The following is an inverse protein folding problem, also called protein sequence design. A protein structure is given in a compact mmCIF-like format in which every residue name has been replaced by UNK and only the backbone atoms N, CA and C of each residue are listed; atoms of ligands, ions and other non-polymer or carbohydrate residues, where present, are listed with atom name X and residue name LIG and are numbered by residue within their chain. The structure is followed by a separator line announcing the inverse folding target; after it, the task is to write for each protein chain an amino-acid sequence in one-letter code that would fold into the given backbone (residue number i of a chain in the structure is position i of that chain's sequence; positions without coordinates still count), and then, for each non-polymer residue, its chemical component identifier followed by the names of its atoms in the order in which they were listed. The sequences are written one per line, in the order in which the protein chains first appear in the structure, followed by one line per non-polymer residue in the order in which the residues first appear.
data_IF_032819186460
#
_entry.id   IF_032819186460
#
_cell.length_a   1.000
_cell.length_b   1.000
_cell.length_c   1.000
_cell.angle_alpha   90.00
_cell.angle_beta   90.00
_cell.angle_gamma   90.00
#
_symmetry.space_group_name_H-M   'P 1'
#
loop_
_entity.id
_entity.type
_entity.pdbx_description
1 polymer ?
#
# COMPACT_ATOMS: atom_id res chain seq x y z
N UNK A 1 22.09 13.44 24.42
CA UNK A 1 20.74 13.75 22.85
C UNK A 1 21.80 13.33 21.70
N UNK A 2 21.11 12.31 21.25
CA UNK A 2 21.94 11.44 20.03
C UNK A 2 22.16 12.71 19.22
N UNK A 3 22.62 12.21 17.84
CA UNK A 3 23.37 12.94 16.58
C UNK A 3 22.66 12.01 15.56
N UNK A 4 21.57 12.70 14.33
CA UNK A 4 21.08 12.38 13.45
C UNK A 4 21.50 12.51 12.18
N UNK A 5 22.00 11.34 11.25
CA UNK A 5 22.26 11.94 9.62
C UNK A 5 20.94 11.52 9.06
N UNK A 6 20.23 12.47 8.32
CA UNK A 6 19.40 12.28 7.82
C UNK A 6 20.01 11.98 5.95
N UNK A 7 19.47 10.35 5.50
CA UNK A 7 19.85 9.79 4.62
C UNK A 7 18.76 9.48 3.44
N UNK A 8 19.19 10.33 2.43
CA UNK A 8 17.26 9.98 1.51
C UNK A 8 17.81 9.76 -0.20
N UNK A 9 17.39 9.13 -0.73
CA UNK A 9 17.40 8.77 -2.01
C UNK A 9 16.44 9.25 -3.00
N UNK A 10 16.93 10.33 -3.74
CA UNK A 10 15.86 11.19 -4.30
C UNK A 10 15.88 11.11 -6.34
N UNK A 11 14.71 11.24 -6.59
CA UNK A 11 14.68 11.39 -8.16
C UNK A 11 13.54 11.89 -8.69
N UNK A 12 13.48 12.63 -9.42
CA UNK A 12 12.93 13.73 -10.28
C UNK A 12 11.54 13.91 -8.74
N UNK A 13 11.96 14.76 -7.75
CA UNK A 13 10.96 14.95 -6.11
C UNK A 13 10.85 16.53 -6.49
N UNK A 14 11.34 17.37 -7.26
CA UNK A 14 11.28 18.75 -7.54
C UNK A 14 9.85 19.27 -6.90
N UNK A 15 8.60 18.80 -6.38
CA UNK A 15 7.10 19.16 -5.87
C UNK A 15 6.58 19.35 -4.57
N UNK A 16 7.88 18.23 -4.16
CA UNK A 16 7.51 18.01 -2.97
C UNK A 16 9.08 17.87 -1.75
N UNK A 17 10.15 17.68 -2.26
CA UNK A 17 11.67 17.79 -1.66
C UNK A 17 11.57 18.81 -0.51
N UNK A 18 11.33 20.26 -1.26
CA UNK A 18 11.75 21.06 -0.23
C UNK A 18 10.71 21.40 1.04
N UNK A 19 9.21 20.83 0.67
CA UNK A 19 8.89 20.66 1.94
C UNK A 19 8.58 19.37 2.74
N UNK A 20 9.38 18.36 2.74
CA UNK A 20 10.20 17.40 3.24
C UNK A 20 11.21 18.04 4.10
N UNK A 21 12.00 18.50 3.15
CA UNK A 21 13.40 18.95 4.03
C UNK A 21 12.89 20.42 4.77
N UNK A 22 12.05 21.36 4.56
CA UNK A 22 11.39 22.06 5.53
C UNK A 22 11.59 21.68 6.88
N UNK A 23 10.95 20.72 6.61
CA UNK A 23 9.73 19.95 8.06
C UNK A 23 10.86 19.59 9.03
N UNK A 24 12.26 18.95 8.40
CA UNK A 24 12.99 17.86 9.12
C UNK A 24 14.14 18.65 9.43
N UNK A 25 15.13 19.17 8.62
CA UNK A 25 16.09 19.87 8.61
C UNK A 25 16.72 20.09 9.58
N UNK A 26 15.93 21.23 9.78
CA UNK A 26 16.31 22.14 11.53
C UNK A 26 16.75 21.18 12.57
N UNK A 27 16.06 19.74 12.42
CA UNK A 27 16.16 18.75 13.60
C UNK A 27 17.72 17.81 13.33
N UNK A 28 18.06 18.20 12.04
CA UNK A 28 19.29 16.86 11.72
C UNK A 28 20.97 17.51 12.14
N UNK A 29 21.78 16.89 12.36
CA UNK A 29 22.84 17.28 12.63
C UNK A 29 23.88 17.10 11.08
N UNK A 30 23.48 16.50 10.34
CA UNK A 30 24.14 16.14 9.23
C UNK A 30 22.75 15.56 7.72
N UNK A 31 22.96 16.37 6.40
CA UNK A 31 21.80 15.99 5.81
C UNK A 31 22.81 15.47 4.51
N UNK A 32 22.28 14.03 4.10
CA UNK A 32 22.72 13.54 2.89
C UNK A 32 21.77 13.35 2.34
N UNK A 33 21.94 13.79 0.57
CA UNK A 33 20.77 13.63 -0.39
C UNK A 33 21.92 12.65 -1.50
N UNK A 34 21.01 11.34 -1.81
CA UNK A 34 21.72 10.61 -2.85
C UNK A 34 20.64 10.50 -3.97
N UNK A 35 21.39 11.24 -5.19
CA UNK A 35 20.34 11.31 -6.79
C UNK A 35 20.49 10.50 -7.24
N UNK A 36 19.55 9.87 -7.83
CA UNK A 36 19.39 8.45 -8.54
C UNK A 36 19.20 8.43 -9.89
N UNK A 37 19.40 10.02 -10.45
CA UNK A 37 19.67 10.54 -11.71
C UNK A 37 18.33 11.19 -12.10
N UNK A 38 18.08 12.61 -11.55
CA UNK A 38 17.14 13.39 -11.53
C UNK A 38 17.60 14.36 -12.96
N UNK A 39 16.44 14.79 -13.46
CA UNK A 39 16.46 15.57 -15.02
C UNK A 39 15.69 16.64 -14.69
N UNK A 40 14.93 16.69 -13.61
CA UNK A 40 14.44 18.55 -13.03
C UNK A 40 15.00 18.87 -11.87
N UNK A 41 14.57 19.73 -10.93
CA UNK A 41 15.41 20.93 -9.96
C UNK A 41 15.89 20.04 -9.07
N UNK A 42 15.68 19.16 -8.63
CA UNK A 42 15.67 18.09 -7.18
C UNK A 42 16.75 18.56 -6.76
N UNK A 43 18.18 18.38 -7.63
CA UNK A 43 19.49 18.35 -7.19
C UNK A 43 19.99 19.73 -6.75
N UNK A 44 19.04 20.87 -7.20
CA UNK A 44 19.02 22.47 -7.40
C UNK A 44 18.61 22.80 -5.41
N UNK A 45 17.54 22.00 -5.51
CA UNK A 45 16.38 22.24 -3.83
C UNK A 45 17.26 21.51 -3.44
N UNK A 46 17.93 20.76 -3.12
CA UNK A 46 18.86 19.88 -2.01
C UNK A 46 19.78 20.45 -1.89
N UNK A 47 20.61 21.16 -2.57
CA UNK A 47 21.50 22.07 -2.74
C UNK A 47 21.10 23.39 -1.77
N UNK A 48 19.87 23.67 -1.65
CA UNK A 48 19.86 24.29 -0.34
C UNK A 48 19.57 24.13 0.87
N UNK A 49 19.96 22.87 1.16
CA UNK A 49 19.92 22.50 2.54
C UNK A 49 21.44 21.77 2.48
N UNK A 50 22.00 21.30 1.79
CA UNK A 50 23.69 20.22 1.99
C UNK A 50 24.13 20.62 1.04
N UNK A 51 25.49 20.35 1.10
CA UNK A 51 26.67 20.42 0.16
C UNK A 51 27.05 18.74 -0.49
N UNK A 52 26.17 18.30 0.72
CA UNK A 52 26.77 16.77 0.50
C UNK A 52 25.38 15.67 -0.48
N UNK A 53 25.87 15.98 -1.36
CA UNK A 53 24.83 15.19 -2.40
C UNK A 53 25.73 14.86 -2.91
N UNK A 54 25.02 13.26 -3.57
CA UNK A 54 25.73 12.25 -3.98
C UNK A 54 25.12 11.94 -5.42
N UNK A 55 25.85 11.62 -6.22
CA UNK A 55 24.84 11.25 -7.61
C UNK A 55 25.12 9.58 -7.60
N UNK A 56 24.07 8.82 -7.88
CA UNK A 56 24.48 6.83 -7.68
C UNK A 56 23.52 6.78 -9.03
N UNK A 57 24.22 5.72 -9.78
CA UNK A 57 23.60 5.33 -10.88
C UNK A 57 22.98 3.59 -10.74
N UNK A 58 21.59 4.22 -11.00
CA UNK A 58 20.55 3.77 -10.57
C UNK A 58 20.57 2.35 -11.60
N UNK A 59 20.47 1.33 -10.76
CA UNK A 59 20.48 -0.06 -11.21
C UNK A 59 19.25 -1.86 -10.83
N UNK A 60 18.17 -0.11 -11.10
CA UNK A 60 16.66 -1.04 -10.50
C UNK A 60 17.07 -1.75 -9.28
N UNK A 61 17.32 -1.28 -8.37
CA UNK A 61 17.92 -1.79 -6.87
C UNK A 61 17.57 -0.57 -5.18
N UNK A 62 16.60 -0.49 -4.75
CA UNK A 62 16.21 0.60 -3.63
C UNK A 62 17.39 0.14 -2.64
N UNK A 63 17.56 -1.08 -2.47
CA UNK A 63 18.94 -1.32 -1.53
C UNK A 63 20.03 -1.21 -1.41
N UNK A 64 20.09 -0.97 -2.90
CA UNK A 64 21.85 -0.71 -3.13
C UNK A 64 22.11 0.56 -3.06
N UNK A 65 20.86 2.12 -3.28
CA UNK A 65 21.07 2.92 -3.11
C UNK A 65 21.04 3.53 -1.89
N UNK A 66 20.55 2.66 -0.95
CA UNK A 66 20.01 3.01 0.84
C UNK A 66 21.13 2.28 1.09
N UNK A 67 21.38 1.75 0.81
CA UNK A 67 22.84 1.25 1.62
C UNK A 67 24.25 1.90 1.15
N UNK A 68 24.26 2.68 0.22
CA UNK A 68 25.10 3.58 -0.38
C UNK A 68 25.01 4.54 0.55
N UNK A 69 23.75 5.19 0.38
CA UNK A 69 23.28 6.47 1.12
C UNK A 69 23.70 6.02 2.99
N UNK A 70 23.50 5.50 3.66
CA UNK A 70 23.84 4.65 4.57
C UNK A 70 25.20 4.77 4.93
N UNK A 71 25.89 4.00 4.17
CA UNK A 71 27.39 4.11 4.28
C UNK A 71 28.33 5.66 4.29
N UNK A 72 27.58 7.03 3.79
CA UNK A 72 28.07 7.89 3.83
C UNK A 72 27.71 8.37 5.41
N UNK A 73 26.84 7.86 5.92
CA UNK A 73 26.26 8.80 7.39
C UNK A 73 27.35 8.81 8.48
N UNK A 74 27.70 9.68 9.06
CA UNK A 74 28.77 9.67 10.15
C UNK A 74 27.88 9.96 11.72
N UNK A 75 26.53 10.00 11.67
CA UNK A 75 26.38 10.83 12.77
C UNK A 75 26.05 9.28 13.69
N UNK A 76 25.46 9.27 15.12
CA UNK A 76 24.77 7.72 15.69
C UNK A 76 23.66 7.59 15.31
N UNK A 77 22.87 8.03 14.61
CA UNK A 77 21.79 7.59 13.95
C UNK A 77 21.39 7.88 12.88
N UNK A 78 20.84 6.85 12.08
CA UNK A 78 20.56 7.87 10.19
C UNK A 78 18.90 7.82 10.45
N UNK A 79 18.24 8.87 10.08
CA UNK A 79 16.80 9.11 9.67
C UNK A 79 16.81 8.70 8.28
N UNK A 80 15.83 8.47 7.87
CA UNK A 80 15.41 7.93 6.43
C UNK A 80 14.13 7.94 5.89
N UNK A 81 13.59 9.81 5.65
CA UNK A 81 12.40 9.58 4.97
C UNK A 81 12.52 9.28 3.16
N UNK A 82 11.10 9.46 3.03
CA UNK A 82 10.84 9.45 1.15
C UNK A 82 11.08 11.17 1.19
N UNK A 83 11.19 11.37 0.18
CA UNK A 83 10.86 12.78 -0.40
C UNK A 83 9.77 13.53 -0.17
N UNK A 84 8.35 12.62 -0.56
CA UNK A 84 6.95 12.96 -0.26
C UNK A 84 6.79 12.68 0.96
N UNK A 85 7.22 12.46 2.14
CA UNK A 85 7.02 12.57 3.83
C UNK A 85 7.12 13.77 4.41
N UNK A 86 6.87 14.26 5.11
CA UNK A 86 7.23 15.51 6.25
C UNK A 86 5.89 15.42 7.70
N UNK A 87 6.55 16.42 8.12
CA UNK A 87 6.38 16.13 9.66
C UNK A 87 5.76 17.53 10.32
N UNK A 88 4.31 17.38 10.40
CA UNK A 88 4.03 19.07 10.90
C UNK A 88 4.03 19.50 12.36
N UNK A 89 4.71 20.27 12.80
CA UNK A 89 4.50 20.97 13.87
C UNK A 89 4.32 19.95 14.88
N UNK A 90 3.45 19.62 15.53
CA UNK A 90 3.32 18.93 17.01
C UNK A 90 4.62 17.46 16.87
N UNK A 91 4.51 17.01 15.32
CA UNK A 91 5.69 15.63 15.16
C UNK A 91 6.89 16.06 15.03
N UNK A 92 7.17 17.37 14.60
CA UNK A 92 8.76 17.83 14.72
C UNK A 92 8.74 17.93 16.37
N UNK A 93 7.86 18.42 17.46
CA UNK A 93 8.44 18.25 18.86
C UNK A 93 8.21 16.97 19.12
N UNK A 94 7.70 15.89 18.88
CA UNK A 94 7.85 14.94 19.30
C UNK A 94 8.84 13.93 18.95
N UNK A 95 9.57 14.27 17.88
CA UNK A 95 11.02 14.33 17.47
C UNK A 95 12.35 14.78 17.81
N UNK A 96 11.89 15.88 17.98
CA UNK A 96 12.94 16.39 19.18
C UNK A 96 12.92 16.24 20.43
N UNK A 97 11.55 15.90 21.13
CA UNK A 97 11.58 15.01 22.46
C UNK A 97 12.13 13.72 22.59
N UNK A 98 11.73 13.02 21.41
CA UNK A 98 12.54 11.40 20.93
C UNK A 98 14.40 11.90 20.71
N UNK A 99 14.66 12.92 20.02
CA UNK A 99 16.40 12.62 19.99
C UNK A 99 16.72 13.53 21.39
N UNK A 100 16.26 13.93 22.16
CA UNK A 100 16.51 14.82 23.46
C UNK A 100 16.83 13.21 24.60
N UNK A 101 15.58 12.46 24.38
CA UNK A 101 15.42 11.35 25.27
C UNK A 101 15.74 10.00 24.84
N UNK A 102 16.59 9.66 23.90
CA UNK A 102 16.14 8.19 23.29
C UNK A 102 17.40 7.20 23.86
N UNK A 103 17.16 6.24 24.22
CA UNK A 103 18.41 5.78 25.14
C UNK A 103 19.06 5.33 24.28
N UNK A 104 20.29 4.84 24.35
CA UNK A 104 21.45 4.39 23.88
C UNK A 104 21.06 3.06 23.19
N UNK A 105 20.31 1.70 23.66
CA UNK A 105 20.39 0.44 23.44
C UNK A 105 19.26 0.44 22.28
N UNK A 106 18.37 1.46 22.17
CA UNK A 106 17.49 1.52 20.80
C UNK A 106 18.30 1.37 19.84
N UNK A 107 17.96 0.42 19.31
CA UNK A 107 18.27 0.25 17.65
C UNK A 107 17.59 0.38 16.39
N UNK A 108 16.50 0.37 16.57
CA UNK A 108 15.64 0.90 15.52
C UNK A 108 14.27 1.89 15.92
N UNK A 109 13.73 2.78 15.31
CA UNK A 109 12.47 3.33 16.20
C UNK A 109 11.66 3.66 14.96
N UNK A 110 10.48 3.09 15.36
CA UNK A 110 9.02 3.12 14.64
C UNK A 110 8.56 4.05 14.70
N UNK A 111 8.20 4.70 13.19
CA UNK A 111 7.11 6.25 13.32
C UNK A 111 5.66 5.69 12.51
N UNK A 112 4.82 6.30 12.76
CA UNK A 112 3.29 6.39 12.20
C UNK A 112 3.18 6.53 10.93
N UNK A 113 3.03 6.11 9.47
CA UNK A 113 2.86 5.96 8.64
C UNK A 113 1.44 6.42 8.39
N UNK A 114 0.85 7.77 8.28
CA UNK A 114 -0.35 7.91 8.01
C UNK A 114 -0.31 8.11 6.14
N UNK A 115 -1.47 7.71 5.38
CA UNK A 115 -1.70 7.48 3.91
C UNK A 115 -3.29 8.42 3.74
N UNK A 116 -3.14 9.23 2.84
CA UNK A 116 -4.29 9.89 2.47
C UNK A 116 -5.71 8.83 2.10
N UNK A 117 -6.99 8.96 2.43
CA UNK A 117 -7.53 8.20 2.56
C UNK A 117 -8.08 7.18 1.17
N UNK A 118 -7.82 8.61 -0.12
CA UNK A 118 -7.90 7.97 -1.33
C UNK A 118 -6.49 7.04 -1.66
N UNK A 119 -5.35 6.61 -1.09
CA UNK A 119 -4.22 5.61 -1.29
C UNK A 119 -4.76 4.44 -0.37
N UNK A 120 -5.47 4.77 0.60
CA UNK A 120 -5.78 3.55 1.94
C UNK A 120 -5.96 2.08 0.81
N UNK A 121 -5.49 1.14 1.48
CA UNK A 121 -5.26 -0.43 1.57
C UNK A 121 -6.42 -0.93 2.76
N UNK A 122 -6.06 -2.39 2.51
CA UNK A 122 -7.04 -3.07 3.25
C UNK A 122 -5.89 -2.80 4.73
N UNK A 123 -4.90 -3.23 4.47
CA UNK A 123 -3.62 -3.44 4.98
C UNK A 123 -3.10 -1.73 6.10
N UNK A 124 -2.88 -0.35 4.88
CA UNK A 124 -2.30 0.95 5.44
C UNK A 124 -4.08 1.99 5.66
N UNK A 125 -4.89 1.29 5.93
CA UNK A 125 -6.04 2.10 6.39
C UNK A 125 -6.08 2.77 7.66
N UNK A 126 -5.19 1.57 8.88
CA UNK A 126 -4.81 2.45 9.83
C UNK A 126 -3.39 2.94 9.81
N UNK A 127 -3.03 3.71 10.94
CA UNK A 127 -1.47 4.27 11.31
C UNK A 127 -0.36 2.81 11.23
N UNK A 128 0.00 2.65 10.09
CA UNK A 128 1.15 1.70 10.20
C UNK A 128 2.66 2.06 10.44
N UNK A 129 2.82 1.49 11.84
CA UNK A 129 4.48 1.25 12.28
C UNK A 129 5.31 0.95 11.06
N UNK A 130 5.90 2.12 10.93
CA UNK A 130 7.25 2.08 9.80
C UNK A 130 8.63 2.20 10.29
N UNK A 131 9.79 1.64 10.59
CA UNK A 131 11.16 1.89 10.19
C UNK A 131 11.99 3.27 9.86
N UNK A 132 12.02 4.30 10.74
CA UNK A 132 12.73 5.53 10.11
C UNK A 132 13.75 5.78 10.65
N UNK A 133 13.90 5.80 11.95
CA UNK A 133 15.55 5.89 12.32
C UNK A 133 16.06 4.93 13.04
N UNK A 134 17.61 4.54 12.57
CA UNK A 134 17.91 3.18 12.81
C UNK A 134 19.88 3.69 13.70
N UNK A 135 19.88 3.40 14.61
CA UNK A 135 21.41 3.18 15.24
C UNK A 135 22.08 2.96 13.96
N UNK A 136 23.38 4.00 14.06
CA UNK A 136 24.35 3.80 12.32
C UNK A 136 25.28 2.45 13.05
N UNK A 137 25.67 2.23 14.14
CA UNK A 137 27.00 1.14 14.58
C UNK A 137 26.14 0.60 15.80
N UNK A 138 25.50 -0.88 15.56
CA UNK A 138 25.05 -1.74 16.30
C UNK A 138 26.04 -2.25 17.48
N UNK A 139 25.55 -2.20 18.63
CA UNK A 139 26.34 -2.77 19.75
C UNK A 139 26.00 -4.56 19.76
N UNK A 140 26.88 -5.02 19.32
CA UNK A 140 26.91 -6.67 19.73
C UNK A 140 27.09 -7.15 21.24
N UNK A 141 26.15 -7.59 21.60
CA UNK A 141 26.28 -8.40 22.70
C UNK A 141 26.00 -9.80 22.84
N UNK A 142 27.19 -10.80 23.42
CA UNK A 142 27.42 -11.89 24.15
C UNK A 142 25.97 -12.17 24.55
N UNK A 143 25.41 -12.76 24.92
CA UNK A 143 24.51 -13.59 26.10
C UNK A 143 24.92 -15.01 26.24
N UNK A 144 24.52 -15.53 26.85
CA UNK A 144 24.64 -16.88 27.56
C UNK A 144 25.85 -17.34 28.38
N UNK A 145 26.18 -18.09 29.39
CA UNK A 145 27.22 -18.29 30.21
C UNK A 145 28.01 -19.54 29.02
N UNK A 146 27.07 -20.21 28.57
CA UNK A 146 27.65 -21.75 27.95
C UNK A 146 27.02 -21.45 26.49
N UNK A 147 27.64 -22.12 25.44
CA UNK A 147 27.36 -21.75 24.29
C UNK A 147 26.73 -20.49 23.50
N UNK A 148 27.30 -19.28 24.15
CA UNK A 148 27.14 -18.35 24.18
C UNK A 148 26.85 -17.74 22.51
N UNK A 149 25.93 -16.56 22.73
CA UNK A 149 25.21 -16.46 21.18
C UNK A 149 25.47 -15.00 21.02
N UNK A 150 25.42 -14.85 20.35
CA UNK A 150 25.46 -12.69 19.93
C UNK A 150 24.09 -12.54 19.62
N UNK A 151 23.58 -11.98 20.36
CA UNK A 151 21.87 -11.07 19.99
C UNK A 151 21.85 -10.08 18.88
N UNK A 152 21.25 -10.82 17.58
CA UNK A 152 20.82 -10.04 16.41
C UNK A 152 19.38 -9.76 16.49
N UNK A 153 18.39 -9.83 17.35
CA UNK A 153 17.48 -9.21 17.09
C UNK A 153 17.32 -7.71 17.41
N UNK A 154 16.72 -6.87 17.04
CA UNK A 154 16.88 -5.53 16.79
C UNK A 154 16.19 -5.32 18.52
N UNK A 155 16.69 -3.96 18.80
CA UNK A 155 15.53 -3.30 20.38
C UNK A 155 14.78 -2.37 19.37
N UNK A 156 13.38 -2.36 18.85
CA UNK A 156 12.61 -1.41 18.40
C UNK A 156 11.93 -0.78 19.93
N UNK A 157 11.60 0.60 18.95
CA UNK A 157 11.06 1.35 20.34
C UNK A 157 9.99 2.09 18.69
N UNK A 158 8.52 1.76 19.86
CA UNK A 158 7.26 2.17 19.02
C UNK A 158 7.54 4.10 19.17
N UNK A 159 7.62 4.67 18.71
CA UNK A 159 6.80 6.28 19.03
C UNK A 159 5.89 6.36 18.52
N UNK A 160 5.41 7.57 19.17
CA UNK A 160 3.82 8.67 19.01
C UNK A 160 4.32 9.51 17.55
N UNK A 161 5.29 9.45 16.82
CA UNK A 161 5.94 10.19 15.86
C UNK A 161 4.66 10.10 15.16
N UNK A 162 3.90 10.76 14.02
CA UNK A 162 3.31 10.76 12.68
C UNK A 162 3.98 11.16 11.43
N UNK A 163 4.29 10.53 10.63
CA UNK A 163 4.76 11.03 9.39
C UNK A 163 3.51 11.10 8.14
N UNK A 164 3.16 12.40 7.98
CA UNK A 164 2.59 12.47 7.10
C UNK A 164 2.77 12.21 5.82
N UNK A 165 2.66 11.51 5.15
CA UNK A 165 2.54 11.16 3.57
C UNK A 165 1.83 11.99 2.77
N UNK A 166 2.56 12.12 1.63
CA UNK A 166 1.65 12.90 0.57
C UNK A 166 2.31 13.05 -0.84
N UNK A 167 2.41 11.85 -1.56
CA UNK A 167 2.88 11.53 -2.72
C UNK A 167 2.26 12.53 -4.04
N UNK A 168 2.91 13.34 -5.16
CA UNK A 168 2.30 13.87 -6.18
C UNK A 168 2.20 13.05 -7.64
N UNK A 169 2.82 11.65 -7.43
CA UNK A 169 2.39 11.16 -8.31
C UNK A 169 2.21 9.61 -8.22
N UNK A 170 1.83 8.87 -8.74
CA UNK A 170 2.08 7.20 -8.50
C UNK A 170 2.58 6.52 -9.34
N UNK A 171 3.85 6.09 -8.28
CA UNK A 171 5.18 5.15 -8.98
C UNK A 171 4.50 3.83 -9.41
N UNK A 172 3.29 3.40 -9.66
CA UNK A 172 2.90 2.03 -9.94
C UNK A 172 3.30 1.43 -11.02
N UNK A 173 3.36 2.16 -12.02
CA UNK A 173 3.57 1.55 -13.51
C UNK A 173 5.28 1.43 -13.41
N UNK A 174 5.93 2.31 -12.85
CA UNK A 174 7.42 2.34 -12.56
C UNK A 174 7.68 0.57 -11.82
N UNK A 175 7.11 0.73 -10.63
CA UNK A 175 6.93 -0.38 -9.83
C UNK A 175 6.48 -1.81 -10.75
N UNK A 176 5.37 -1.66 -11.07
CA UNK A 176 5.04 -3.10 -12.41
C UNK A 176 6.28 -3.02 -13.14
N UNK A 177 6.95 -2.28 -13.73
CA UNK A 177 7.81 -3.03 -14.36
C UNK A 177 8.81 -3.39 -14.36
N UNK A 178 9.35 -3.08 -12.44
CA UNK A 178 10.58 -3.08 -11.69
C UNK A 178 10.35 -4.87 -11.68
N UNK A 179 8.74 -5.49 -11.27
CA UNK A 179 8.03 -6.96 -10.84
C UNK A 179 8.17 -7.75 -12.00
N UNK A 180 7.70 -7.32 -13.26
CA UNK A 180 8.25 -8.01 -14.53
C UNK A 180 8.86 -8.36 -15.47
N UNK A 181 10.28 -7.47 -15.13
CA UNK A 181 11.40 -7.41 -14.89
C UNK A 181 12.42 -8.59 -13.89
N UNK A 182 12.02 -8.54 -12.64
CA UNK A 182 11.94 -9.51 -11.50
C UNK A 182 11.77 -10.90 -12.11
N UNK A 183 10.76 -11.11 -12.72
CA UNK A 183 10.17 -12.22 -13.06
C UNK A 183 10.54 -13.15 -14.14
N UNK A 184 10.67 -12.38 -15.18
CA UNK A 184 11.46 -12.58 -16.32
C UNK A 184 13.48 -13.08 -16.43
N UNK A 185 13.86 -12.60 -15.61
CA UNK A 185 15.05 -12.84 -15.07
C UNK A 185 15.40 -14.06 -14.30
N UNK A 186 14.24 -14.72 -13.93
CA UNK A 186 13.87 -16.08 -12.89
C UNK A 186 14.15 -15.63 -11.43
N UNK A 187 14.09 -14.09 -11.05
CA UNK A 187 14.31 -14.03 -9.32
C UNK A 187 12.97 -14.30 -9.17
N UNK A 188 13.22 -14.99 -7.62
CA UNK A 188 12.00 -15.19 -6.91
C UNK A 188 11.71 -13.99 -5.98
N UNK A 189 10.36 -13.67 -6.24
CA UNK A 189 9.83 -12.57 -5.42
C UNK A 189 9.23 -13.00 -3.99
N UNK A 190 9.62 -12.23 -3.03
CA UNK A 190 9.15 -12.68 -1.53
C UNK A 190 7.66 -12.50 -1.67
N UNK A 191 7.16 -13.53 -0.50
CA UNK A 191 5.24 -13.19 -0.76
C UNK A 191 4.96 -11.94 0.01
N UNK A 192 5.97 -11.30 0.57
CA UNK A 192 5.53 -10.05 0.82
C UNK A 192 5.66 -8.43 -0.32
N UNK A 193 6.73 -9.24 -1.49
CA UNK A 193 6.72 -8.42 -2.99
C UNK A 193 5.64 -8.76 -3.28
N UNK A 194 5.22 -10.60 -3.17
CA UNK A 194 3.96 -10.73 -4.23
C UNK A 194 2.49 -10.03 -3.88
N UNK A 195 2.57 -10.29 -2.64
CA UNK A 195 1.53 -9.11 -2.02
C UNK A 195 1.65 -7.89 -2.24
N UNK A 196 2.31 -7.25 -2.12
CA UNK A 196 2.58 -5.85 -3.08
C UNK A 196 1.81 -5.48 -3.84
N UNK A 197 2.53 -6.10 -4.97
CA UNK A 197 2.30 -6.37 -6.53
C UNK A 197 0.76 -6.57 -6.79
N UNK A 198 0.07 -7.64 -5.87
CA UNK A 198 -1.39 -7.51 -6.26
C UNK A 198 -1.66 -6.55 -5.68
N UNK A 199 -1.66 -5.77 -4.79
CA UNK A 199 -2.28 -4.62 -4.22
C UNK A 199 -2.23 -3.67 -4.87
N UNK A 200 -1.16 -2.82 -5.60
CA UNK A 200 -0.61 -2.17 -6.34
C UNK A 200 -1.87 -1.87 -7.64
N UNK A 201 -1.46 -3.45 -8.10
CA UNK A 201 -2.56 -3.73 -9.07
C UNK A 201 -3.91 -3.36 -9.13
N UNK A 202 -4.42 -4.08 -8.31
CA UNK A 202 -6.11 -3.59 -7.44
C UNK A 202 -6.27 -2.23 -7.16
N UNK A 203 -5.38 -1.52 -6.77
CA UNK A 203 -5.56 -0.11 -6.47
C UNK A 203 -5.62 0.96 -7.57
N UNK A 204 -4.65 0.67 -8.33
CA UNK A 204 -4.42 1.35 -10.18
C UNK A 204 -3.49 0.96 -10.99
N UNK A 205 -3.42 -0.12 -11.39
CA UNK A 205 -3.63 -1.27 -12.79
C UNK A 205 -4.62 -0.71 -13.29
N UNK A 206 -4.01 -0.71 -14.87
CA UNK A 206 -5.26 -1.09 -15.75
C UNK A 206 -5.23 -2.37 -16.42
N UNK A 207 -6.19 -2.70 -17.61
CA UNK A 207 -6.69 -4.60 -18.05
C UNK A 207 -5.08 -4.70 -18.61
N UNK A 208 -3.95 -3.44 -19.20
CA UNK A 208 -2.88 -4.19 -19.42
C UNK A 208 -1.70 -5.05 -18.42
N UNK A 209 -1.99 -4.12 -17.56
CA UNK A 209 -1.59 -4.54 -16.23
C UNK A 209 -1.47 -5.78 -15.74
N UNK A 210 -2.90 -5.78 -15.46
CA UNK A 210 -3.33 -7.35 -15.01
C UNK A 210 -3.30 -8.49 -16.20
N UNK A 211 -3.42 -8.40 -17.38
CA UNK A 211 -2.85 -9.25 -18.63
C UNK A 211 -1.13 -9.58 -18.41
N UNK A 212 -0.78 -8.69 -18.35
CA UNK A 212 1.04 -8.59 -17.86
C UNK A 212 1.49 -9.67 -16.74
N UNK A 213 0.87 -8.96 -15.88
CA UNK A 213 0.98 -9.67 -14.26
C UNK A 213 -0.08 -11.15 -14.17
N UNK A 214 -0.36 -11.29 -15.35
CA UNK A 214 -1.47 -12.98 -14.83
C UNK A 214 -0.69 -14.15 -15.27
N UNK A 215 0.34 -14.64 -15.80
CA UNK A 215 1.01 -15.19 -15.96
C UNK A 215 2.23 -15.56 -14.57
N UNK A 216 2.55 -14.76 -14.12
CA UNK A 216 3.39 -13.99 -12.87
C UNK A 216 2.46 -14.82 -11.51
N UNK A 217 1.61 -14.48 -11.33
CA UNK A 217 0.56 -14.84 -10.44
C UNK A 217 -0.26 -16.24 -10.94
N UNK A 218 -0.28 -17.03 -12.10
CA UNK A 218 -1.05 -18.12 -12.72
C UNK A 218 0.36 -19.11 -11.67
N UNK A 219 1.51 -18.76 -11.96
CA UNK A 219 2.99 -20.02 -11.48
C UNK A 219 2.51 -19.76 -9.94
N UNK A 220 2.31 -18.69 -9.36
CA UNK A 220 2.62 -18.15 -7.76
C UNK A 220 0.92 -19.13 -7.22
N UNK A 221 -0.21 -18.90 -8.23
CA UNK A 221 -1.37 -19.50 -7.42
C UNK A 221 -1.50 -21.03 -7.75
N UNK A 222 -0.12 -21.46 -8.70
CA UNK A 222 -0.70 -23.17 -8.69
C UNK A 222 0.44 -23.64 -7.19
N UNK A 223 1.17 -22.52 -6.76
CA UNK A 223 2.19 -23.28 -5.91
C UNK A 223 1.76 -23.08 -4.58
N UNK A 224 0.77 -22.27 -4.47
CA UNK A 224 0.22 -21.44 -2.72
C UNK A 224 -1.23 -21.45 -2.68
N UNK A 225 -1.85 -21.46 -3.71
CA UNK A 225 -3.34 -21.42 -3.48
C UNK A 225 -4.16 -20.28 -2.91
N UNK A 226 -3.31 -18.99 -2.74
CA UNK A 226 -3.63 -17.68 -2.17
C UNK A 226 -4.75 -17.34 -3.00
N UNK A 227 -5.58 -16.06 -1.94
CA UNK A 227 -6.86 -15.45 -2.05
C UNK A 227 -6.24 -14.20 -3.12
N UNK A 228 -5.19 -13.85 -2.74
CA UNK A 228 -4.50 -12.39 -3.18
C UNK A 228 -4.32 -13.01 -4.70
N UNK A 229 -3.99 -14.30 -5.36
CA UNK A 229 -3.28 -14.43 -6.79
C UNK A 229 -4.62 -14.81 -7.59
N UNK A 230 -5.94 -15.19 -6.71
CA UNK A 230 -6.95 -15.92 -7.58
C UNK A 230 -7.74 -14.70 -8.14
N UNK A 231 -7.33 -13.89 -6.66
CA UNK A 231 -8.32 -12.04 -7.44
C UNK A 231 -7.97 -11.54 -8.57
N UNK A 232 -6.39 -11.82 -9.07
CA UNK A 232 -5.61 -10.82 -10.17
C UNK A 232 -6.16 -11.98 -11.05
N UNK A 233 -6.30 -13.01 -11.10
CA UNK A 233 -6.33 -14.30 -11.93
C UNK A 233 -7.70 -13.89 -12.85
N UNK A 234 -8.53 -13.65 -11.33
CA UNK A 234 -10.10 -13.63 -11.84
C UNK A 234 -10.30 -12.52 -12.56
N UNK A 235 -10.03 -11.36 -12.56
CA UNK A 235 -9.89 -10.17 -13.24
C UNK A 235 -9.31 -10.43 -14.59
N UNK A 236 -7.86 -10.79 -14.69
CA UNK A 236 -7.89 -11.03 -15.76
C UNK A 236 -8.29 -11.91 -16.72
N UNK A 237 -9.19 -13.06 -16.43
CA UNK A 237 -9.65 -13.80 -17.21
C UNK A 237 -10.94 -13.29 -17.48
N UNK A 238 -11.55 -12.68 -17.02
CA UNK A 238 -12.93 -11.71 -16.86
C UNK A 238 -12.26 -10.68 -18.61
N UNK A 239 -11.42 -9.94 -18.24
CA UNK A 239 -11.10 -9.20 -19.56
C UNK A 239 -10.90 -9.85 -20.41
N UNK A 240 -9.83 -10.85 -20.26
CA UNK A 240 -9.47 -11.81 -21.40
C UNK A 240 -10.98 -12.56 -21.86
N UNK A 241 -12.54 -12.17 -21.99
CA UNK A 241 -13.49 -13.17 -21.84
C UNK A 241 -13.53 -14.61 -21.92
N UNK A 242 -12.51 -15.16 -21.10
CA UNK A 242 -12.09 -16.87 -20.84
C UNK A 242 -13.11 -17.30 -19.88
N UNK A 243 -14.01 -17.73 -20.33
CA UNK A 243 -15.20 -17.71 -19.53
C UNK A 243 -14.55 -19.58 -18.15
N UNK A 244 -14.04 -19.99 -19.02
CA UNK A 244 -14.12 -21.52 -18.05
C UNK A 244 -13.24 -21.13 -17.06
N UNK A 245 -12.15 -20.16 -17.21
CA UNK A 245 -11.01 -20.07 -16.46
C UNK A 245 -11.72 -19.18 -15.27
N UNK A 246 -12.44 -18.07 -15.79
CA UNK A 246 -13.06 -17.45 -15.15
C UNK A 246 -13.64 -18.00 -14.07
N UNK A 247 -14.51 -19.40 -14.16
CA UNK A 247 -15.22 -19.71 -13.22
C UNK A 247 -14.68 -20.63 -12.62
N UNK A 248 -13.72 -21.49 -13.33
CA UNK A 248 -12.78 -22.11 -12.22
C UNK A 248 -12.18 -21.91 -11.19
N UNK A 249 -11.66 -20.20 -11.27
CA UNK A 249 -11.14 -19.41 -10.33
C UNK A 249 -11.98 -19.49 -9.03
N UNK A 250 -12.87 -18.38 -9.70
CA UNK A 250 -13.74 -18.19 -8.88
C UNK A 250 -14.61 -19.00 -7.81
N UNK A 251 -14.64 -20.14 -8.48
CA UNK A 251 -15.41 -21.45 -7.97
C UNK A 251 -14.10 -22.18 -6.65
N UNK A 252 -13.18 -22.52 -7.15
CA UNK A 252 -12.10 -22.77 -6.08
C UNK A 252 -11.84 -21.93 -5.26
N UNK A 253 -11.96 -20.63 -4.86
CA UNK A 253 -12.03 -19.65 -4.26
C UNK A 253 -13.48 -19.65 -3.22
N UNK A 254 -14.33 -19.91 -3.75
CA UNK A 254 -15.41 -20.20 -3.12
C UNK A 254 -15.91 -21.38 -2.18
N UNK A 255 -14.95 -22.05 -2.35
CA UNK A 255 -15.01 -23.34 -1.69
C UNK A 255 -13.76 -23.02 -1.02
N UNK A 256 -12.95 -22.76 -0.38
CA UNK A 256 -12.20 -22.19 0.78
C UNK A 256 -12.50 -21.02 1.65
N UNK A 257 -12.43 -19.96 1.16
CA UNK A 257 -12.75 -18.59 1.93
C UNK A 257 -13.29 -17.62 0.49
N UNK A 258 -14.45 -17.29 0.51
CA UNK A 258 -14.75 -16.24 -0.24
C UNK A 258 -14.41 -14.93 -0.14
N UNK A 259 -13.94 -14.26 -0.64
CA UNK A 259 -13.49 -12.71 -0.89
C UNK A 259 -14.25 -11.66 -1.35
N UNK A 260 -14.71 -10.47 -0.90
CA UNK A 260 -14.98 -9.43 -1.63
C UNK A 260 -14.75 -9.43 -3.16
N UNK A 261 -13.42 -9.13 -3.65
CA UNK A 261 -13.00 -9.23 -4.92
C UNK A 261 -13.36 -10.24 -5.81
N UNK A 262 -13.27 -11.52 -5.55
CA UNK A 262 -14.17 -12.51 -5.94
C UNK A 262 -15.61 -12.28 -6.45
N UNK A 263 -16.18 -11.60 -5.83
CA UNK A 263 -17.32 -11.66 -5.60
C UNK A 263 -17.75 -9.89 -6.65
N UNK A 264 -16.97 -9.38 -5.85
CA UNK A 264 -17.04 -8.08 -6.83
C UNK A 264 -17.08 -8.28 -9.06
N UNK A 265 -15.81 -8.84 -8.83
CA UNK A 265 -15.63 -9.87 -10.33
C UNK A 265 -16.63 -10.67 -10.67
N UNK A 266 -17.64 -11.38 -10.15
CA UNK A 266 -18.70 -12.09 -10.15
C UNK A 266 -19.56 -11.24 -10.68
N UNK A 267 -19.81 -10.20 -10.27
CA UNK A 267 -20.86 -9.13 -10.59
C UNK A 267 -20.65 -8.23 -11.09
N UNK A 268 -19.51 -7.76 -11.88
CA UNK A 268 -18.90 -7.29 -13.23
C UNK A 268 -19.40 -8.10 -14.38
N UNK A 269 -19.30 -9.29 -14.24
CA UNK A 269 -18.98 -10.33 -15.32
C UNK A 269 -20.62 -10.41 -15.78
N UNK A 270 -21.69 -10.02 -14.93
CA UNK A 270 -22.77 -10.28 -14.94
C UNK A 270 -23.85 -9.01 -15.40
N UNK A 271 -23.09 -8.27 -14.86
CA UNK A 271 -22.98 -6.34 -14.96
C UNK A 271 -22.98 -6.16 -16.47
N UNK A 272 -21.79 -6.55 -17.28
CA UNK A 272 -21.00 -6.95 -18.78
C UNK A 272 -22.36 -7.62 -19.35
N UNK A 273 -22.90 -8.92 -19.03
CA UNK A 273 -23.93 -9.57 -20.12
C UNK A 273 -25.59 -9.29 -19.77
N UNK A 274 -25.49 -8.13 -19.05
CA UNK A 274 -27.20 -6.76 -18.59
C UNK A 274 -28.03 -7.83 -17.87
N UNK A 275 -27.69 -8.65 -16.79
CA UNK A 275 -27.89 -9.39 -15.79
C UNK A 275 -28.10 -8.90 -14.71
N UNK A 276 -28.92 -7.70 -14.27
CA UNK A 276 -28.51 -6.92 -13.16
C UNK A 276 -29.41 -7.45 -11.79
N UNK A 277 -29.98 -8.85 -11.79
CA UNK A 277 -30.58 -9.04 -10.96
C UNK A 277 -29.29 -10.07 -10.52
N UNK A 278 -28.56 -10.81 -11.29
CA UNK A 278 -27.21 -11.66 -11.01
C UNK A 278 -26.24 -10.36 -10.25
N UNK A 279 -26.36 -9.72 -10.94
CA UNK A 279 -25.03 -8.77 -10.35
C UNK A 279 -25.71 -8.14 -9.15
N UNK A 280 -26.36 -7.66 -8.96
CA UNK A 280 -27.05 -7.32 -7.26
C UNK A 280 -26.97 -8.35 -6.44
N UNK A 281 -26.86 -9.52 -6.91
CA UNK A 281 -26.65 -10.70 -5.74
C UNK A 281 -24.84 -10.36 -5.72
N UNK A 282 -24.23 -10.72 -6.13
CA UNK A 282 -22.79 -10.53 -6.56
C UNK A 282 -22.03 -9.27 -5.47
N UNK A 283 -22.53 -8.34 -6.20
CA UNK A 283 -22.42 -6.88 -5.80
C UNK A 283 -22.84 -6.75 -3.84
N UNK A 284 -23.65 -7.56 -3.56
CA UNK A 284 -24.48 -7.43 -2.27
C UNK A 284 -23.08 -8.09 -1.40
N UNK A 285 -23.01 -9.28 -1.73
CA UNK A 285 -22.11 -10.24 -1.47
C UNK A 285 -20.68 -10.10 -1.07
N UNK A 286 -20.42 -8.87 -2.02
CA UNK A 286 -19.30 -8.34 -1.77
C UNK A 286 -18.84 -7.49 -0.87
N UNK A 287 -19.89 -6.30 -1.08
CA UNK A 287 -20.04 -5.65 0.43
C UNK A 287 -21.01 -5.68 2.09
N UNK A 288 -21.41 -6.52 2.26
CA UNK A 288 -21.68 -7.29 3.15
C UNK A 288 -21.79 -8.68 3.78
N UNK A 289 -21.10 -9.79 2.70
CA UNK A 289 -21.05 -10.70 3.08
C UNK A 289 -19.67 -11.70 3.16
N UNK A 290 -18.60 -11.07 2.54
CA UNK A 290 -17.25 -11.43 2.78
C UNK A 290 -16.24 -10.28 2.97
N UNK A 291 -15.07 -10.77 3.02
CA UNK A 291 -13.57 -9.94 3.50
C UNK A 291 -13.38 -9.57 2.48
N UNK A 292 -12.72 -8.56 2.26
CA UNK A 292 -11.44 -7.60 1.30
C UNK A 292 -10.47 -8.69 1.70
N UNK A 293 -9.36 -8.66 0.63
CA UNK A 293 -8.15 -9.26 0.39
C UNK A 293 -6.74 -8.34 0.27
N UNK A 294 -7.57 -7.51 -0.78
CA UNK A 294 -6.36 -6.69 -1.54
C UNK A 294 -6.96 -5.13 -1.29
N UNK A 295 -8.21 -4.40 -1.51
CA UNK A 295 -9.08 -3.56 -1.78
C UNK A 295 -10.18 -3.05 -0.64
N UNK A 296 -9.89 -2.68 0.36
CA UNK A 296 -10.69 -2.36 1.02
C UNK A 296 -12.29 -1.61 1.23
N UNK A 297 -12.20 -0.40 -0.70
CA UNK A 297 -12.60 0.09 -1.02
C UNK A 297 -14.20 -0.94 -1.74
N UNK A 298 -13.26 -2.03 -2.39
CA UNK A 298 -14.60 -3.11 -2.92
C UNK A 298 -15.60 -3.98 -1.56
N UNK A 299 -14.98 -4.08 -0.65
CA UNK A 299 -16.47 -4.42 0.02
C UNK A 299 -16.89 -3.17 0.85
N UNK A 300 -16.77 -1.91 0.23
CA UNK A 300 -17.50 -0.90 0.91
C UNK A 300 -17.86 0.11 -0.60
N UNK A 301 -17.58 1.20 -0.89
CA UNK A 301 -17.61 1.99 -1.69
C UNK A 301 -18.54 1.58 -2.85
N UNK A 302 -17.20 0.82 -3.15
CA UNK A 302 -17.38 0.50 -4.91
C UNK A 302 -18.37 -0.25 -4.99
N UNK A 303 -18.61 -1.81 -4.03
CA UNK A 303 -19.77 -2.34 -4.19
C UNK A 303 -21.50 -1.62 -4.03
N UNK A 304 -21.54 -0.83 -2.94
CA UNK A 304 -22.34 -0.27 -2.65
C UNK A 304 -23.05 0.77 -4.69
N UNK A 305 -21.65 1.44 -4.95
CA UNK A 305 -21.71 2.14 -6.24
C UNK A 305 -23.02 1.27 -7.27
N UNK A 306 -21.60 -0.01 -7.49
CA UNK A 306 -22.71 -1.06 -8.45
C UNK A 306 -23.92 -2.14 -7.83
N UNK A 307 -24.08 -1.66 -6.75
CA UNK A 307 -25.44 -2.07 -6.42
C UNK A 307 -26.78 -0.99 -6.63
N UNK A 308 -26.22 0.00 -6.40
CA UNK A 308 -27.35 0.97 -6.92
C UNK A 308 -27.88 1.73 -8.34
N UNK A 309 -26.29 1.30 -8.79
CA UNK A 309 -26.69 1.06 -10.64
C UNK A 309 -27.29 0.14 -11.04
N UNK A 310 -26.93 -1.39 -10.72
CA UNK A 310 -28.21 -2.76 -10.73
C UNK A 310 -29.28 -1.99 -10.23
N UNK A 311 -29.97 -1.83 -9.37
CA UNK A 311 -31.28 -1.36 -8.76
C UNK A 311 -31.92 -0.32 -9.54
N UNK A 312 -30.73 1.09 -10.29
CA UNK A 312 -31.46 1.80 -11.41
C UNK A 312 -32.07 0.86 -12.85
N UNK A 313 -31.04 0.26 -12.97
CA UNK A 313 -31.01 -0.69 -14.23
C UNK A 313 -32.16 -1.49 -14.19
N UNK A 314 -32.88 -2.03 -12.77
CA UNK A 314 -33.77 -2.95 -12.62
C UNK A 314 -35.00 -2.44 -12.89
N UNK A 315 -34.89 -1.21 -12.20
CA UNK A 315 -36.24 0.04 -12.23
C UNK A 315 -36.52 0.53 -13.97
N UNK A 316 -35.62 0.75 -14.59
CA UNK A 316 -35.88 0.98 -15.62
C UNK A 316 -36.11 0.12 -16.64
N UNK A 317 -36.33 -1.58 -16.70
CA UNK A 317 -36.67 -2.62 -17.69
C UNK A 317 -38.33 -2.37 -17.55
N UNK A 318 -38.83 -2.62 -18.74
CA UNK A 318 -40.41 -2.16 -18.87
C UNK A 318 -41.00 -3.08 -18.21
N UNK A 319 -40.76 -4.27 -17.38
CA UNK A 319 -41.46 -5.49 -16.90
C UNK A 319 -41.82 -4.72 -15.69
N UNK A 320 -41.13 -3.89 -14.97
CA UNK A 320 -41.30 -3.34 -13.50
C UNK A 320 -42.20 -2.91 -14.00
N UNK A 321 -43.52 -3.44 -12.71
CA UNK A 321 -44.49 -2.59 -11.97
C UNK A 321 -44.10 -1.13 -11.69
N UNK A 322 -44.76 0.18 -11.64
CA UNK A 322 -44.42 0.92 -10.90
C UNK A 322 -44.38 1.77 -9.83
N UNK A 323 -45.16 1.19 -8.57
CA UNK A 323 -44.84 1.16 -7.58
C UNK A 323 -43.51 0.10 -7.19
N UNK A 324 -42.93 -1.31 -7.56
CA UNK A 324 -42.05 -1.46 -7.47
C UNK A 324 -40.81 -1.33 -8.22
N UNK A 325 -41.38 -0.21 -9.37
CA UNK A 325 -39.69 0.83 -9.42
C UNK A 325 -39.45 1.51 -8.95
N UNK A 326 -40.35 2.16 -7.76
CA UNK A 326 -40.80 3.35 -6.49
C UNK A 326 -39.66 3.00 -5.45
N UNK A 327 -39.76 1.55 -5.51
CA UNK A 327 -39.02 0.87 -4.27
C UNK A 327 -37.70 0.49 -4.53
N UNK A 328 -37.27 0.09 -5.46
CA UNK A 328 -35.67 -0.08 -6.59
C UNK A 328 -35.04 1.14 -6.39
N UNK A 329 -35.94 1.96 -6.85
CA UNK A 329 -35.14 3.95 -6.95
C UNK A 329 -34.44 4.29 -5.64
N UNK A 330 -35.80 3.81 -4.57
CA UNK A 330 -35.30 4.12 -3.13
C UNK A 330 -33.87 3.57 -2.74
N UNK A 331 -34.13 1.96 -2.75
CA UNK A 331 -32.56 1.07 -2.37
C UNK A 331 -31.33 1.43 -3.12
N UNK A 332 -31.96 2.10 -4.57
CA UNK A 332 -30.72 2.79 -5.19
C UNK A 332 -30.06 3.82 -4.01
N UNK A 333 -30.99 4.65 -3.94
CA UNK A 333 -30.54 5.88 -3.44
C UNK A 333 -30.08 5.83 -1.94
N UNK A 334 -30.38 4.75 -1.21
CA UNK A 334 -29.84 4.06 -0.24
C UNK A 334 -28.63 3.37 -0.15
N UNK A 335 -28.02 3.10 -1.07
CA UNK A 335 -27.06 2.21 -1.27
C UNK A 335 -25.78 3.62 -1.64
N UNK A 336 -26.17 4.40 -2.32
CA UNK A 336 -25.60 5.98 -2.50
C UNK A 336 -25.32 6.59 -1.27
N UNK A 337 -26.39 6.81 -0.83
CA UNK A 337 -26.18 7.45 0.75
C UNK A 337 -25.04 6.79 1.67
N UNK A 338 -24.88 5.22 1.59
CA UNK A 338 -24.04 4.42 2.10
C UNK A 338 -22.90 4.46 1.76
N UNK A 339 -22.67 4.79 0.19
CA UNK A 339 -21.59 4.57 -0.24
C UNK A 339 -20.60 5.71 0.09
N UNK A 340 -21.82 6.96 0.10
CA UNK A 340 -20.91 8.82 0.26
C UNK A 340 -20.50 8.64 1.55
N UNK A 341 -21.37 7.55 2.79
CA UNK A 341 -20.82 7.82 4.28
C UNK A 341 -19.81 6.93 4.58
N UNK A 342 -19.60 6.21 3.63
CA UNK A 342 -18.10 5.11 3.78
C UNK A 342 -17.29 6.08 3.68
N UNK A 343 -16.48 5.18 5.14
CA UNK A 343 -15.04 5.40 5.77
C UNK A 343 -14.16 4.37 6.01
N UNK A 344 -13.01 4.18 5.63
CA UNK A 344 -11.93 3.03 5.77
C UNK A 344 -12.06 2.87 6.95
N UNK A 345 -11.91 4.12 8.00
CA UNK A 345 -11.39 3.82 9.58
C UNK A 345 -12.28 2.95 10.43
N UNK A 346 -13.67 3.24 9.99
CA UNK A 346 -14.90 2.96 10.60
C UNK A 346 -14.90 1.36 10.50
N UNK A 347 -15.05 1.19 9.09
CA UNK A 347 -15.08 -0.42 8.82
C UNK A 347 -14.20 -1.40 9.83
N UNK A 348 -12.97 -0.82 9.83
CA UNK A 348 -12.09 -1.44 10.55
C UNK A 348 -12.01 -1.28 12.16
N UNK A 349 -12.37 -0.88 12.78
CA UNK A 349 -13.27 -0.96 13.88
C UNK A 349 -14.08 -1.69 14.58
N UNK A 350 -15.06 -2.11 13.80
CA UNK A 350 -15.92 -2.59 14.43
C UNK A 350 -15.63 -4.77 13.69
N UNK A 351 -14.51 -4.77 13.13
CA UNK A 351 -13.62 -6.59 12.65
C UNK A 351 -13.13 -6.27 13.73
N UNK A 352 -12.46 -5.68 14.67
CA UNK A 352 -12.03 -5.74 15.33
C UNK A 352 -12.56 -6.74 16.76
N UNK A 353 -13.55 -6.51 16.66
CA UNK A 353 -14.75 -6.26 18.44
C UNK A 353 -15.51 -7.76 18.32
N UNK A 354 -15.83 -8.33 17.22
CA UNK A 354 -15.76 -9.93 16.17
C UNK A 354 -15.25 -10.39 16.76
N UNK A 355 -13.55 -10.57 16.93
CA UNK A 355 -12.47 -11.28 17.31
C UNK A 355 -12.25 -11.73 18.83
N UNK A 356 -13.25 -11.33 20.15
CA UNK A 356 -12.71 -11.80 20.95
C UNK A 356 -13.75 -13.29 21.61
#
# INVERSE_FOLDING_TARGET
MITISLCMIVKNEEPVLARCLDSVASMMDEIIIVDTGSTDRTKEIAAQYTSRIYDFTWGDDFSAARNYAFSLATMDYIYCPDADEYLDLENQRRFLRLKCALLPEIEIVQMNYITPPDFNTVQNCKKEPRPKLFKRLRTFSWVDPVHETIRIDPVIYDSDIDILHHPHTMHAKRDFAMFEKAFRENRVLSEKITRMYARELYKCGDEEDFLRAADYFSIHYEAHADAESACILAHAARIQNSVDDFFSICLKDMCSSSCSEICYELGQYYRKRQNPQEASLWFYNAAFETQPVLDIEISGKKALLQLAECYRTLAENELCDPCSAGDLLSRASEYEQQAQAWDCLLYTSDAADDSL
#
